data_IF_936802592514
#
_entry.id   IF_936802592514
#
_cell.length_a   1.000
_cell.length_b   1.000
_cell.length_c   1.000
_cell.angle_alpha   90.00
_cell.angle_beta   90.00
_cell.angle_gamma   90.00
#
_symmetry.space_group_name_H-M   'P 1'
#
loop_
_entity.id
_entity.type
_entity.pdbx_description
1 polymer ?
#
# COMPACT_ATOMS: atom_id res chain seq x y z
N UNK A 1 11.01 3.30 11.96
CA UNK A 1 9.88 4.08 12.20
C UNK A 1 9.04 3.26 11.32
N UNK A 2 7.70 3.26 11.66
CA UNK A 2 6.84 2.80 11.40
C UNK A 2 6.62 2.69 9.79
N UNK A 3 6.71 3.25 8.98
CA UNK A 3 7.08 3.71 7.82
C UNK A 3 8.06 2.40 7.14
N UNK A 4 9.55 2.22 7.69
CA UNK A 4 9.98 1.65 7.25
C UNK A 4 9.80 0.00 7.64
N UNK A 5 9.14 -0.65 8.71
CA UNK A 5 8.91 -1.75 8.85
C UNK A 5 7.27 -2.14 7.67
N UNK A 6 6.56 -1.20 7.92
CA UNK A 6 5.66 -1.49 6.91
C UNK A 6 5.97 -1.56 5.23
N UNK A 7 6.91 -0.40 4.87
CA UNK A 7 7.68 -0.85 3.62
C UNK A 7 8.29 -2.14 3.34
N UNK A 8 9.31 -2.60 4.42
CA UNK A 8 9.73 -3.74 4.18
C UNK A 8 8.93 -5.26 4.20
N UNK A 9 7.60 -5.02 5.07
CA UNK A 9 6.34 -6.09 4.75
C UNK A 9 5.84 -5.70 3.59
N UNK A 10 5.49 -4.74 2.83
CA UNK A 10 4.96 -4.66 1.74
C UNK A 10 5.90 -5.53 0.89
N UNK A 11 7.17 -4.55 0.51
CA UNK A 11 8.07 -5.15 -0.43
C UNK A 11 8.41 -6.87 -0.26
N UNK A 12 8.00 -7.47 1.14
CA UNK A 12 8.37 -9.02 1.05
C UNK A 12 7.11 -9.50 0.16
N UNK A 13 5.92 -8.87 0.52
CA UNK A 13 4.58 -9.43 -0.09
C UNK A 13 4.54 -9.22 -1.84
N UNK A 14 4.69 -8.21 -1.96
CA UNK A 14 5.16 -7.65 -3.56
C UNK A 14 5.67 -8.38 -4.48
N UNK A 15 7.03 -8.78 -3.55
CA UNK A 15 7.72 -9.83 -4.67
C UNK A 15 7.61 -11.18 -4.25
N UNK A 16 6.99 -12.11 -3.16
CA UNK A 16 6.22 -12.98 -3.49
C UNK A 16 4.80 -13.38 -4.66
N UNK A 17 4.50 -12.08 -4.66
CA UNK A 17 2.73 -11.91 -5.42
C UNK A 17 3.53 -11.61 -6.86
N UNK A 18 4.62 -11.28 -7.17
CA UNK A 18 5.38 -10.92 -8.43
C UNK A 18 4.28 -9.42 -8.85
N UNK A 19 4.04 -8.61 -7.56
CA UNK A 19 3.62 -7.53 -8.43
C UNK A 19 4.10 -5.99 -8.56
N UNK A 20 3.55 -5.15 -9.16
CA UNK A 20 4.47 -4.24 -9.08
C UNK A 20 5.10 -3.71 -8.38
N UNK A 21 6.33 -3.02 -8.58
CA UNK A 21 7.15 -2.61 -7.42
C UNK A 21 6.68 -1.29 -6.70
N UNK A 22 6.45 -1.02 -5.46
CA UNK A 22 5.97 0.51 -4.52
C UNK A 22 7.21 1.14 -4.56
N UNK A 23 7.71 2.41 -4.33
CA UNK A 23 8.66 2.88 -4.49
C UNK A 23 8.96 3.74 -3.67
N UNK A 24 7.76 3.88 -2.89
CA UNK A 24 7.76 4.79 -1.58
C UNK A 24 5.99 4.65 -0.98
N UNK A 25 6.35 3.97 0.07
CA UNK A 25 4.98 4.07 1.21
C UNK A 25 5.16 5.33 2.36
N UNK A 26 4.28 5.58 2.95
CA UNK A 26 3.98 6.78 4.07
C UNK A 26 2.80 6.52 4.64
N UNK A 27 3.28 6.40 5.87
CA UNK A 27 2.02 6.02 7.17
C UNK A 27 1.81 7.34 7.82
N UNK A 28 0.61 8.20 7.85
CA UNK A 28 0.69 9.20 8.81
C UNK A 28 0.18 8.72 10.23
N UNK A 29 0.63 9.91 11.35
CA UNK A 29 -0.01 9.76 12.69
C UNK A 29 -1.18 9.31 12.58
N UNK A 30 -1.54 9.01 13.75
CA UNK A 30 -3.04 8.71 14.28
C UNK A 30 -4.06 9.76 14.09
N UNK A 31 -4.99 9.71 13.19
CA UNK A 31 -6.10 10.73 13.34
C UNK A 31 -7.59 10.31 13.72
N UNK A 32 -8.14 11.60 14.51
CA UNK A 32 -9.40 11.05 14.90
C UNK A 32 -10.45 11.73 14.21
N UNK A 33 -11.30 10.55 13.74
CA UNK A 33 -12.44 11.57 13.61
C UNK A 33 -13.45 12.00 14.48
N UNK A 34 -14.13 13.26 14.21
CA UNK A 34 -15.45 13.70 14.83
C UNK A 34 -16.47 12.94 15.13
N UNK A 35 -16.75 11.69 14.31
CA UNK A 35 -17.73 10.76 14.89
C UNK A 35 -17.11 9.34 14.11
N UNK A 36 -16.25 8.59 15.22
CA UNK A 36 -15.69 7.30 14.17
C UNK A 36 -14.27 6.75 14.85
N UNK A 37 -14.07 5.67 14.83
CA UNK A 37 -12.58 5.13 14.82
C UNK A 37 -11.36 5.97 14.64
N UNK A 38 -10.67 5.80 14.88
CA UNK A 38 -9.29 6.64 14.77
C UNK A 38 -8.95 5.83 13.65
N UNK A 39 -8.12 6.46 12.71
CA UNK A 39 -7.26 5.77 11.51
C UNK A 39 -5.89 6.77 11.44
N UNK A 40 -5.67 5.55 10.30
CA UNK A 40 -3.97 6.07 9.89
C UNK A 40 -4.53 6.37 8.34
N UNK A 41 -3.73 7.47 7.47
CA UNK A 41 -3.90 7.23 6.50
C UNK A 41 -2.58 6.66 5.74
N UNK A 42 -2.54 5.93 4.77
CA UNK A 42 -1.58 5.46 4.09
C UNK A 42 -1.26 5.68 2.81
N UNK A 43 -0.14 6.35 2.45
CA UNK A 43 -0.47 7.37 0.89
C UNK A 43 1.35 6.34 0.40
N UNK A 44 1.44 5.63 -0.72
CA UNK A 44 2.22 4.90 -1.55
C UNK A 44 2.52 5.22 -3.16
N UNK A 45 3.52 5.40 -3.88
CA UNK A 45 3.53 5.52 -5.21
C UNK A 45 4.51 4.57 -5.88
N UNK A 46 4.26 4.20 -7.33
CA UNK A 46 4.58 3.31 -8.27
C UNK A 46 5.19 4.41 -9.35
N UNK A 47 6.78 3.11 -9.37
CA UNK A 47 7.32 4.14 -10.64
C UNK A 47 6.29 4.59 -11.89
N UNK A 48 5.23 4.25 -11.99
CA UNK A 48 4.79 4.29 -13.46
C UNK A 48 3.47 5.11 -13.28
N UNK A 49 3.16 5.58 -12.04
CA UNK A 49 1.87 6.25 -11.75
C UNK A 49 1.85 7.76 -10.60
N UNK A 50 1.48 8.78 -11.39
CA UNK A 50 1.70 10.15 -11.31
C UNK A 50 0.74 10.76 -9.88
N UNK A 51 -0.12 10.45 -9.34
CA UNK A 51 -1.10 10.58 -8.33
C UNK A 51 -0.72 9.32 -7.55
N UNK A 52 -0.25 10.08 -6.19
CA UNK A 52 0.09 9.02 -5.08
C UNK A 52 -0.98 8.17 -5.01
N UNK A 53 -1.03 6.89 -4.37
CA UNK A 53 -2.43 6.15 -4.25
C UNK A 53 -2.85 6.65 -2.38
N UNK A 54 -3.66 6.68 -1.85
CA UNK A 54 -4.02 6.59 -0.56
C UNK A 54 -5.25 5.34 -0.14
N UNK A 55 -5.27 4.79 0.83
CA UNK A 55 -5.89 3.77 1.38
C UNK A 55 -6.06 4.42 3.09
N UNK A 56 -7.28 4.31 3.97
CA UNK A 56 -7.65 4.40 5.16
C UNK A 56 -7.41 3.60 5.89
N UNK A 57 -6.77 3.30 6.63
CA UNK A 57 -6.47 1.97 7.55
C UNK A 57 -7.01 1.97 9.27
N UNK A 58 -7.91 1.27 10.36
CA UNK A 58 -7.70 1.22 11.40
C UNK A 58 -6.65 1.97 12.14
N UNK A 59 -6.49 2.64 13.21
CA UNK A 59 -5.38 3.30 14.06
C UNK A 59 -4.67 1.95 14.86
N UNK A 60 -5.72 0.72 15.13
CA UNK A 60 -4.99 -0.01 15.71
C UNK A 60 -4.32 -1.40 15.03
N UNK A 61 -4.26 -1.03 13.32
CA UNK A 61 -3.49 -2.11 12.78
C UNK A 61 -2.61 -2.08 12.36
N UNK A 62 -1.71 -3.26 12.79
CA UNK A 62 -0.33 -3.42 12.70
C UNK A 62 0.25 -3.23 11.46
N UNK A 63 1.28 -3.36 11.88
CA UNK A 63 2.73 -3.07 10.25
C UNK A 63 2.17 -3.89 9.10
N UNK A 64 2.25 -5.19 9.74
CA UNK A 64 1.77 -6.42 8.87
C UNK A 64 0.26 -6.52 8.23
N UNK A 65 -0.44 -5.56 8.91
CA UNK A 65 -1.71 -5.45 8.46
C UNK A 65 -1.92 -4.95 7.44
N UNK A 66 -1.22 -3.14 7.89
CA UNK A 66 -1.27 -2.20 6.63
C UNK A 66 -0.37 -2.58 5.41
N UNK A 67 0.60 -3.28 5.31
CA UNK A 67 1.10 -4.10 4.00
C UNK A 67 0.19 -4.97 3.34
N UNK A 68 -0.46 -5.96 4.38
CA UNK A 68 -1.40 -6.47 2.84
C UNK A 68 -2.42 -5.60 2.50
N UNK A 69 -2.85 -4.89 3.34
CA UNK A 69 -4.04 -3.51 2.76
C UNK A 69 -3.43 -3.04 2.08
N UNK A 70 -1.99 -2.43 1.69
CA UNK A 70 -1.30 -1.74 0.67
C UNK A 70 -1.57 -2.63 -0.28
N UNK A 71 -0.94 -4.04 -0.57
CA UNK A 71 -0.61 -4.88 -0.91
C UNK A 71 -1.94 -5.44 -2.06
N UNK A 72 -3.13 -5.13 -1.64
CA UNK A 72 -4.12 -5.69 -2.10
C UNK A 72 -4.71 -4.57 -3.56
N UNK A 73 -3.85 -3.35 -3.22
CA UNK A 73 -4.72 -1.89 -4.00
C UNK A 73 -3.34 -2.54 -4.83
N UNK A 74 -2.39 -3.06 -4.91
CA UNK A 74 -1.23 -2.74 -5.45
C UNK A 74 -1.34 -4.01 -7.55
N UNK A 75 -1.42 -3.27 -8.20
CA UNK A 75 -1.75 -4.13 -9.22
C UNK A 75 -0.89 -4.85 -9.24
N UNK A 76 -1.04 -6.60 -9.84
CA UNK A 76 -0.21 -7.50 -9.80
C UNK A 76 0.79 -7.38 -11.38
N UNK A 77 1.90 -7.84 -11.67
CA UNK A 77 2.61 -7.88 -12.81
C UNK A 77 2.22 -8.56 -13.82
N UNK A 78 1.63 -7.14 -14.73
CA UNK A 78 1.38 -7.93 -16.10
C UNK A 78 2.46 -9.19 -16.62
N UNK A 79 2.17 -10.20 -16.71
CA UNK A 79 3.17 -10.89 -17.20
C UNK A 79 2.43 -10.64 -18.45
N UNK A 80 3.03 -10.35 -19.37
CA UNK A 80 3.04 -9.59 -21.35
C UNK A 80 2.92 -10.62 -22.28
N UNK A 81 1.87 -11.20 -21.98
CA UNK A 81 1.60 -11.20 -23.41
C UNK A 81 0.46 -10.48 -24.08
N UNK A 82 1.20 -9.53 -24.77
CA UNK A 82 0.44 -8.46 -25.16
C UNK A 82 -0.73 -8.55 -25.74
N UNK A 83 -1.99 -8.85 -25.61
CA UNK A 83 -2.92 -8.37 -26.02
C UNK A 83 -3.85 -7.55 -24.54
N UNK A 84 -4.04 -6.67 -24.97
CA UNK A 84 -4.68 -5.76 -25.16
C UNK A 84 -6.32 -6.34 -25.65
N UNK A 85 -7.22 -6.68 -25.05
CA UNK A 85 -8.33 -7.31 -25.26
C UNK A 85 -9.64 -6.57 -24.82
N UNK A 86 -9.81 -5.27 -25.76
CA UNK A 86 -10.79 -4.32 -25.93
C UNK A 86 -12.21 -5.47 -25.87
#
# INVERSE_FOLDING_TARGET
MIEDTVFSHLHAILTCQHSMPVQSCRVSVEMQRPWGRPYRLVEWTMHLDAPARRQIVPAESTDEEIAEVVASHVPGRLYGDGRLQF
#
